data_IF_069774013664
#
_entry.id   IF_069774013664
#
_cell.length_a   1.000
_cell.length_b   1.000
_cell.length_c   1.000
_cell.angle_alpha   90.00
_cell.angle_beta   90.00
_cell.angle_gamma   90.00
#
_symmetry.space_group_name_H-M   'P 1'
#
loop_
_entity.id
_entity.type
_entity.pdbx_description
1 polymer ?
#
# COMPACT_ATOMS: atom_id res chain seq x y z
N UNK A 1 -16.70 24.07 -6.09
CA UNK A 1 -15.33 23.75 -6.40
C UNK A 1 -14.96 22.21 -5.62
N UNK A 2 -14.53 21.54 -6.43
CA UNK A 2 -14.53 20.00 -5.98
C UNK A 2 -13.43 20.31 -5.82
N UNK A 3 -12.45 20.19 -4.42
CA UNK A 3 -11.20 20.22 -4.18
C UNK A 3 -10.87 18.95 -3.97
N UNK A 4 -10.32 18.03 -4.83
CA UNK A 4 -9.82 16.70 -4.84
C UNK A 4 -8.61 16.53 -4.04
N UNK A 5 -9.36 16.05 -2.41
CA UNK A 5 -7.79 16.50 -1.34
C UNK A 5 -7.25 15.05 -1.34
N UNK A 6 -5.82 15.20 -2.22
CA UNK A 6 -5.18 14.41 -1.80
C UNK A 6 -4.85 13.72 -0.69
N UNK A 7 -4.45 12.85 0.28
CA UNK A 7 -4.02 12.70 1.48
C UNK A 7 -3.13 11.31 0.91
N UNK A 8 -2.00 11.62 1.90
CA UNK A 8 -0.86 10.29 1.68
C UNK A 8 -0.41 10.22 3.49
N UNK A 9 -0.96 8.54 3.63
CA UNK A 9 -0.31 8.21 4.87
C UNK A 9 0.69 7.14 4.56
N UNK A 10 1.94 7.30 5.32
CA UNK A 10 3.02 6.72 5.30
C UNK A 10 3.32 5.79 6.35
N UNK A 11 4.10 4.62 5.97
CA UNK A 11 3.83 3.57 7.58
C UNK A 11 5.20 2.74 6.95
N UNK A 12 6.12 2.44 7.85
CA UNK A 12 7.48 2.12 7.15
C UNK A 12 7.33 0.83 8.57
N UNK A 13 7.94 -0.18 7.83
CA UNK A 13 8.49 -1.24 8.41
C UNK A 13 10.23 -1.90 8.17
N UNK A 14 10.85 -1.97 9.04
CA UNK A 14 12.41 -2.46 9.13
C UNK A 14 12.23 -3.62 9.61
N UNK A 15 13.16 -4.45 8.82
CA UNK A 15 13.32 -5.89 9.22
C UNK A 15 15.10 -6.05 8.97
N UNK A 16 15.81 -6.03 10.17
CA UNK A 16 17.48 -5.83 10.20
C UNK A 16 18.42 -5.96 8.76
N UNK A 17 17.91 -5.75 7.26
CA UNK A 17 18.29 -5.14 6.20
C UNK A 17 18.14 -4.62 5.42
N UNK A 18 16.31 -4.67 5.38
CA UNK A 18 15.56 -4.48 4.43
C UNK A 18 14.38 -3.56 4.84
N UNK A 19 14.13 -2.05 4.60
CA UNK A 19 12.95 -1.27 4.97
C UNK A 19 12.05 -1.45 3.78
N UNK A 20 10.89 -1.67 4.10
CA UNK A 20 9.63 -1.66 3.09
C UNK A 20 8.13 -0.38 3.78
N UNK A 21 8.49 0.10 2.88
CA UNK A 21 7.49 1.40 3.10
C UNK A 21 6.00 0.81 2.32
N UNK A 22 5.25 1.20 3.09
CA UNK A 22 3.57 1.56 2.73
C UNK A 22 2.77 2.51 2.83
N UNK A 23 2.51 3.25 1.50
CA UNK A 23 1.99 4.19 1.60
C UNK A 23 0.34 4.23 0.81
N UNK A 24 -0.17 4.73 2.07
CA UNK A 24 -1.60 4.65 1.53
C UNK A 24 -2.20 5.82 1.11
N UNK A 25 -2.73 5.93 -0.41
CA UNK A 25 -3.24 7.55 -0.64
C UNK A 25 -4.29 7.54 -1.43
N UNK A 26 -5.34 8.29 -0.87
CA UNK A 26 -6.44 8.94 -0.95
C UNK A 26 -6.57 9.89 -2.35
N UNK A 27 -7.28 9.06 -3.55
CA UNK A 27 -7.58 10.06 -4.65
C UNK A 27 -8.52 9.36 -5.17
N UNK A 28 -9.44 10.94 -5.23
CA UNK A 28 -10.79 10.33 -6.21
C UNK A 28 -11.42 9.96 -5.89
N UNK A 29 -11.73 9.75 -4.16
CA UNK A 29 -12.84 9.32 -3.36
C UNK A 29 -12.31 7.71 -3.16
N UNK A 30 -11.04 7.18 -3.39
CA UNK A 30 -10.16 5.95 -3.39
C UNK A 30 -9.46 6.25 -2.97
N UNK A 31 -8.91 4.55 -1.95
CA UNK A 31 -7.60 4.57 -1.58
C UNK A 31 -6.91 3.30 -2.18
N UNK A 32 -5.40 3.93 -2.60
CA UNK A 32 -4.62 2.88 -3.15
C UNK A 32 -3.48 2.62 -2.57
N UNK A 33 -3.21 1.52 -2.43
CA UNK A 33 -1.29 1.28 -2.07
C UNK A 33 -0.53 1.13 -2.36
N UNK A 34 0.56 1.63 -2.23
CA UNK A 34 2.04 1.56 -2.66
C UNK A 34 2.61 1.25 -1.73
N UNK A 35 3.78 -0.04 -2.16
CA UNK A 35 4.61 -0.30 -1.67
C UNK A 35 6.08 -0.84 -2.40
N UNK A 36 7.04 -0.05 -1.50
CA UNK A 36 8.10 -0.48 -2.24
C UNK A 36 9.36 -1.08 -0.90
N UNK A 37 10.33 -1.77 -1.47
CA UNK A 37 11.95 -1.79 -0.68
C UNK A 37 12.68 -0.60 -0.69
N UNK A 38 12.79 0.33 0.26
CA UNK A 38 13.55 1.46 0.34
C UNK A 38 14.86 1.04 -0.08
N UNK A 39 15.97 2.22 -1.28
CA UNK A 39 17.05 1.76 -1.42
C UNK A 39 17.00 0.94 -2.11
N UNK A 40 16.14 0.10 -2.99
CA UNK A 40 16.58 -0.07 -4.18
C UNK A 40 15.44 -0.08 -5.72
N UNK A 41 15.68 -0.49 -6.89
CA UNK A 41 15.53 -0.21 -8.16
C UNK A 41 13.69 -0.79 -8.13
N UNK A 42 12.82 0.53 -8.04
CA UNK A 42 11.92 0.49 -8.51
C UNK A 42 10.87 0.05 -9.45
N UNK A 43 11.93 -0.27 -10.40
CA UNK A 43 11.39 -1.38 -11.88
C UNK A 43 11.52 -2.48 -11.59
N UNK A 44 11.82 -3.08 -11.13
CA UNK A 44 11.70 -4.67 -10.26
C UNK A 44 10.25 -4.87 -9.80
N UNK A 45 9.60 -5.87 -9.78
CA UNK A 45 7.99 -5.71 -9.21
C UNK A 45 8.57 -6.43 -7.86
N UNK A 46 9.58 -7.11 -7.84
CA UNK A 46 10.05 -7.79 -6.60
C UNK A 46 10.35 -6.73 -5.86
N UNK A 47 10.34 -5.31 -5.83
CA UNK A 47 10.65 -4.14 -4.77
C UNK A 47 9.85 -3.22 -5.41
N UNK A 48 8.95 -3.17 -5.81
CA UNK A 48 7.69 -2.22 -6.00
C UNK A 48 6.47 -3.16 -6.46
N UNK A 49 5.29 -2.09 -5.84
CA UNK A 49 4.19 -2.89 -5.94
C UNK A 49 3.14 -1.34 -5.89
N UNK A 50 2.61 -0.63 -6.71
CA UNK A 50 1.11 0.27 -6.38
C UNK A 50 -0.08 -0.52 -7.34
N UNK A 51 -1.21 -0.55 -6.42
CA UNK A 51 -2.34 -0.90 -6.40
C UNK A 51 -3.50 0.47 -6.28
N UNK A 52 -4.05 0.77 -7.77
CA UNK A 52 -5.06 2.21 -7.54
C UNK A 52 -6.74 1.16 -7.17
N UNK A 53 -7.17 2.65 -6.25
CA UNK A 53 -8.63 1.87 -6.82
C UNK A 53 -9.53 0.79 -5.55
N UNK A 54 -9.06 0.42 -4.38
CA UNK A 54 -8.90 -0.36 -3.63
C UNK A 54 -10.25 -0.34 -3.09
N UNK A 55 -10.69 0.11 -2.75
CA UNK A 55 -11.81 0.72 -1.45
C UNK A 55 -12.16 2.28 -1.24
N UNK A 56 -12.98 2.21 -0.87
CA UNK A 56 -13.56 4.02 -0.49
C UNK A 56 -13.97 4.06 1.00
N UNK A 57 -14.16 3.08 1.38
CA UNK A 57 -13.47 2.92 3.07
C UNK A 57 -12.45 3.12 3.47
N UNK A 58 -12.15 4.41 4.38
CA UNK A 58 -10.94 4.37 5.00
C UNK A 58 -10.56 3.19 6.76
N UNK A 59 -11.39 3.12 7.02
CA UNK A 59 -11.50 2.15 7.98
C UNK A 59 -10.93 0.29 7.98
N UNK A 60 -11.38 0.24 6.56
CA UNK A 60 -10.97 -1.07 5.76
C UNK A 60 -9.90 -0.92 4.92
N UNK A 61 -9.68 0.59 4.37
CA UNK A 61 -8.21 0.67 3.62
C UNK A 61 -7.37 0.94 5.16
N UNK A 62 -7.32 1.52 6.63
CA UNK A 62 -6.39 1.00 7.60
C UNK A 62 -6.13 -0.06 8.10
N UNK A 63 -7.10 -0.47 7.96
CA UNK A 63 -7.34 -2.07 8.89
C UNK A 63 -6.24 -2.83 7.72
N UNK A 64 -6.80 -2.86 6.21
CA UNK A 64 -5.43 -3.03 5.35
C UNK A 64 -4.18 -3.44 5.51
N UNK A 65 -4.19 -1.60 5.73
CA UNK A 65 -2.45 -1.47 5.81
C UNK A 65 -1.68 -1.96 6.70
N UNK A 66 -2.35 -2.30 8.21
CA UNK A 66 -2.27 -2.74 9.04
C UNK A 66 -1.85 -4.18 9.03
N UNK A 67 -2.68 -4.95 8.41
CA UNK A 67 -2.28 -6.04 8.67
C UNK A 67 -0.95 -6.41 7.21
N UNK A 68 -1.04 -5.52 6.81
CA UNK A 68 0.04 -5.81 5.50
C UNK A 68 1.78 -5.34 6.04
N UNK A 69 1.75 -4.34 6.95
CA UNK A 69 3.12 -3.56 8.06
C UNK A 69 2.89 -4.91 9.14
N UNK A 70 1.96 -5.49 9.82
CA UNK A 70 2.02 -6.49 10.73
C UNK A 70 2.67 -7.70 10.03
N UNK A 71 2.46 -7.85 8.74
CA UNK A 71 2.23 -9.75 8.32
C UNK A 71 4.09 -9.29 7.80
N UNK A 72 4.56 -8.24 7.97
CA UNK A 72 5.55 -8.01 6.64
C UNK A 72 5.83 -8.43 5.51
N UNK A 73 4.78 -7.68 4.64
CA UNK A 73 4.84 -8.39 3.16
C UNK A 73 5.15 -7.56 2.30
N UNK A 74 5.59 -8.06 1.43
CA UNK A 74 6.70 -8.02 0.59
C UNK A 74 5.96 -7.26 -0.64
N UNK A 75 6.49 -6.16 -1.25
CA UNK A 75 5.70 -5.77 -2.68
C UNK A 75 5.13 -6.64 -3.36
N UNK A 76 6.05 -7.63 -3.53
CA UNK A 76 5.62 -8.51 -4.63
C UNK A 76 4.03 -9.48 -4.71
N UNK A 77 3.54 -9.49 -2.92
CA UNK A 77 3.15 -10.28 -2.54
C UNK A 77 1.49 -9.27 -2.43
N UNK A 78 1.54 -8.20 -2.63
CA UNK A 78 0.75 -6.92 -2.33
C UNK A 78 -0.56 -7.03 -3.02
N UNK A 79 -0.09 -7.50 -4.33
CA UNK A 79 -1.83 -7.88 -5.18
C UNK A 79 -2.32 -9.11 -5.09
N UNK A 80 -1.71 -10.24 -4.65
CA UNK A 80 -2.22 -11.00 -3.99
C UNK A 80 -3.03 -10.86 -2.69
N UNK A 81 -2.66 -10.42 -1.73
CA UNK A 81 -3.15 -9.99 -0.21
C UNK A 81 -4.31 -8.83 -0.59
N UNK A 82 -4.32 -8.05 -1.70
CA UNK A 82 -5.53 -7.00 -1.96
C UNK A 82 -6.87 -8.23 -2.88
N UNK A 83 -6.55 -9.24 -3.22
CA UNK A 83 -7.60 -9.70 -4.01
C UNK A 83 -7.80 -10.97 -3.16
N UNK A 84 -7.66 -11.31 -2.38
CA UNK A 84 -7.74 -12.13 -1.07
C UNK A 84 -8.60 -11.39 -0.44
N UNK A 85 -8.33 -10.31 -0.21
CA UNK A 85 -8.95 -9.32 1.44
C UNK A 85 -10.11 -8.89 1.28
N UNK A 86 -9.88 -8.23 -0.09
CA UNK A 86 -11.29 -7.31 -0.96
C UNK A 86 -12.07 -8.18 -1.85
N UNK A 87 -11.63 -9.55 -2.17
CA UNK A 87 -12.16 -10.57 -3.10
C UNK A 87 -12.65 -9.52 -4.43
N UNK A 88 -11.74 -9.26 -4.74
CA UNK A 88 -11.47 -8.32 -5.92
C UNK A 88 -11.01 -8.73 -7.34
#
# INVERSE_FOLDING_TARGET
MIGLSMKSSTTTMSSEKIQVVYNLIFKNALYSLECYKEGNNKTDLNNYCLIEDITDDEGEAEAFLYTMVKGKVFPIHIKDMVEDYFRV
#
